data_IF_919947416104
#
_entry.id   IF_919947416104
#
_cell.length_a   1.000
_cell.length_b   1.000
_cell.length_c   1.000
_cell.angle_alpha   90.00
_cell.angle_beta   90.00
_cell.angle_gamma   90.00
#
_symmetry.space_group_name_H-M   'P 1'
#
loop_
_entity.id
_entity.type
_entity.pdbx_description
1 polymer ?
#
# COMPACT_ATOMS: atom_id res chain seq x y z
N UNK A 1 7.22 10.54 13.96
CA UNK A 1 7.96 10.77 15.39
C UNK A 1 6.72 9.59 16.23
N UNK A 2 6.98 9.82 17.54
CA UNK A 2 6.04 9.75 18.22
C UNK A 2 4.58 10.34 18.74
N UNK A 3 3.52 9.88 18.61
CA UNK A 3 2.50 10.64 18.65
C UNK A 3 3.12 12.15 19.98
N UNK A 4 3.09 13.11 19.57
CA UNK A 4 3.67 14.27 20.67
C UNK A 4 1.51 14.64 21.09
N UNK A 5 1.81 13.61 22.52
CA UNK A 5 0.52 13.71 23.49
C UNK A 5 0.54 15.26 24.17
N UNK A 6 0.84 16.35 23.63
CA UNK A 6 0.69 17.21 24.95
C UNK A 6 0.42 16.64 26.09
N UNK A 7 0.81 17.02 27.24
CA UNK A 7 0.04 17.19 28.67
C UNK A 7 -1.38 17.01 29.12
N UNK A 8 -2.41 18.41 27.94
CA UNK A 8 -3.17 18.21 28.05
C UNK A 8 -3.95 17.85 26.81
N UNK A 9 -3.71 16.29 26.51
CA UNK A 9 -4.38 15.47 26.39
C UNK A 9 -5.04 15.18 24.60
N UNK A 10 -5.07 16.54 24.14
CA UNK A 10 -5.38 16.46 22.47
C UNK A 10 -4.10 16.52 21.31
N UNK A 11 -4.68 15.99 20.36
CA UNK A 11 -3.58 15.53 18.98
C UNK A 11 -3.45 16.94 18.87
N UNK A 12 -2.05 17.21 18.02
CA UNK A 12 -1.81 18.34 17.52
C UNK A 12 -1.06 19.36 18.16
N UNK A 13 -0.07 20.61 17.76
CA UNK A 13 0.34 21.25 18.31
C UNK A 13 -0.13 22.81 18.77
N UNK A 14 -1.32 22.62 18.60
CA UNK A 14 -2.23 23.63 18.98
C UNK A 14 -3.57 23.04 19.81
N UNK A 15 -4.08 24.02 20.44
CA UNK A 15 -5.73 23.35 21.08
C UNK A 15 -6.45 23.02 20.16
N UNK A 16 -7.98 22.20 20.07
CA UNK A 16 -8.60 22.11 19.19
C UNK A 16 -9.80 23.41 19.16
N UNK A 17 -9.73 24.02 18.15
CA UNK A 17 -11.05 25.06 18.07
C UNK A 17 -11.96 24.68 18.56
N UNK A 18 -12.60 23.48 18.48
CA UNK A 18 -13.90 23.62 19.41
C UNK A 18 -13.85 21.58 19.75
N UNK A 19 -14.30 21.64 20.95
CA UNK A 19 -14.08 20.30 22.17
C UNK A 19 -15.64 19.72 21.72
N UNK A 20 -16.80 20.56 21.13
CA UNK A 20 -17.85 20.58 21.20
C UNK A 20 -18.81 19.46 20.25
N UNK A 21 -19.03 18.38 21.26
CA UNK A 21 -19.40 17.33 19.83
C UNK A 21 -20.71 17.26 18.90
N UNK A 22 -21.04 16.82 17.84
CA UNK A 22 -22.08 16.98 16.90
C UNK A 22 -23.48 17.10 17.10
N UNK A 23 -24.39 18.07 16.86
CA UNK A 23 -25.80 18.31 17.39
C UNK A 23 -26.67 17.21 16.62
N UNK A 24 -27.54 16.82 17.22
CA UNK A 24 -28.65 16.03 16.70
C UNK A 24 -28.99 16.25 14.68
N UNK A 25 -29.46 17.51 14.79
CA UNK A 25 -28.83 18.36 13.31
C UNK A 25 -28.00 17.76 12.16
N UNK A 26 -26.48 17.69 12.86
CA UNK A 26 -25.05 17.65 12.46
C UNK A 26 -25.18 15.74 12.28
N UNK A 27 -26.16 15.59 13.09
CA UNK A 27 -26.10 13.89 13.03
C UNK A 27 -27.48 13.42 11.87
N UNK A 28 -27.92 14.09 12.00
CA UNK A 28 -29.43 13.33 10.79
C UNK A 28 -28.77 14.42 9.36
N UNK A 29 -27.86 15.60 9.06
CA UNK A 29 -27.09 15.76 7.98
C UNK A 29 -25.66 14.83 7.63
N UNK A 30 -25.45 14.13 8.63
CA UNK A 30 -24.54 13.15 8.57
C UNK A 30 -25.08 11.79 7.82
N UNK A 31 -26.49 11.74 8.27
CA UNK A 31 -26.76 10.36 7.50
C UNK A 31 -27.30 10.78 5.95
N UNK A 32 -28.08 11.75 5.77
CA UNK A 32 -28.39 12.31 4.21
C UNK A 32 -27.08 12.47 3.62
N UNK A 33 -25.48 12.78 3.99
CA UNK A 33 -24.23 12.86 3.47
C UNK A 33 -23.81 10.99 3.05
N UNK A 34 -24.16 9.97 4.12
CA UNK A 34 -23.72 8.70 3.54
C UNK A 34 -24.89 7.67 3.14
N UNK A 35 -26.50 8.43 2.85
CA UNK A 35 -27.13 8.04 2.21
C UNK A 35 -26.92 8.29 0.55
N UNK A 36 -26.24 9.66 0.56
CA UNK A 36 -25.64 10.49 -0.67
C UNK A 36 -24.07 9.23 -1.21
N UNK A 37 -23.50 9.32 -0.20
CA UNK A 37 -22.37 8.36 -0.75
C UNK A 37 -22.48 6.68 -1.11
N UNK A 38 -23.53 6.35 -0.28
CA UNK A 38 -24.25 5.15 -0.95
C UNK A 38 -24.62 5.02 -2.30
N UNK A 39 -25.77 6.06 -2.42
CA UNK A 39 -26.90 5.75 -3.80
C UNK A 39 -25.73 6.15 -5.15
N UNK A 40 -24.51 6.83 -4.35
CA UNK A 40 -23.40 7.54 -5.72
C UNK A 40 -22.34 6.15 -5.66
N UNK A 41 -22.85 5.10 -5.15
CA UNK A 41 -22.35 3.72 -5.35
C UNK A 41 -20.64 3.99 -4.88
N UNK A 42 -20.32 4.75 -3.90
CA UNK A 42 -18.64 4.73 -3.94
C UNK A 42 -18.20 4.06 -2.74
N UNK A 43 -18.77 2.88 -1.90
CA UNK A 43 -18.63 2.50 -1.13
C UNK A 43 -18.07 0.78 -1.82
N UNK A 44 -17.37 -0.23 -1.88
CA UNK A 44 -17.33 -1.36 -2.49
C UNK A 44 -18.45 -2.10 -2.31
N UNK A 45 -18.43 -3.29 -2.91
CA UNK A 45 -19.14 -4.53 -2.17
C UNK A 45 -18.58 -5.58 -1.53
N UNK A 46 -19.26 -6.17 -0.91
CA UNK A 46 -18.70 -7.00 0.11
C UNK A 46 -17.86 -8.39 -0.45
N UNK A 47 -18.03 -8.77 -1.53
CA UNK A 47 -17.82 -9.47 -2.13
C UNK A 47 -16.66 -9.20 -3.13
N UNK A 48 -16.33 -7.39 -3.35
CA UNK A 48 -15.59 -7.11 -3.84
C UNK A 48 -14.13 -6.51 -3.08
N UNK A 49 -14.57 -6.95 -1.46
CA UNK A 49 -13.60 -6.69 -0.14
C UNK A 49 -13.08 -7.94 -0.49
N UNK A 50 -13.77 -9.39 -0.69
CA UNK A 50 -13.70 -10.22 -0.25
C UNK A 50 -12.08 -10.90 -1.40
N UNK A 51 -12.55 -10.40 -2.81
CA UNK A 51 -11.93 -10.81 -3.84
C UNK A 51 -10.67 -9.74 -3.53
N UNK A 52 -10.74 -8.86 -2.90
CA UNK A 52 -9.30 -7.81 -2.85
C UNK A 52 -8.37 -8.72 -1.92
N UNK A 53 -8.89 -8.75 -0.61
CA UNK A 53 -8.12 -9.47 0.07
C UNK A 53 -7.72 -11.22 -0.16
N UNK A 54 -8.19 -11.68 -1.01
CA UNK A 54 -7.98 -12.89 -1.66
C UNK A 54 -6.45 -13.45 -2.94
N UNK A 55 -6.68 -11.73 -3.94
CA UNK A 55 -5.71 -10.99 -4.82
C UNK A 55 -4.35 -10.99 -3.74
N UNK A 56 -4.54 -10.00 -2.52
CA UNK A 56 -3.56 -9.49 -1.50
C UNK A 56 -2.55 -10.64 -1.13
N UNK A 57 -3.37 -11.49 -0.74
CA UNK A 57 -3.04 -12.90 -0.08
C UNK A 57 -2.29 -14.27 -1.35
N UNK A 58 -2.52 -13.68 -2.34
CA UNK A 58 -2.27 -14.83 -3.55
C UNK A 58 -0.42 -13.95 -3.92
N UNK A 59 -0.58 -12.27 -3.76
CA UNK A 59 0.09 -11.70 -4.06
C UNK A 59 1.82 -12.05 -3.13
N UNK A 60 1.11 -11.71 -2.26
CA UNK A 60 1.86 -12.40 -0.86
C UNK A 60 2.44 -13.69 -1.19
N UNK A 61 1.96 -14.75 -1.54
CA UNK A 61 2.71 -15.72 -2.15
C UNK A 61 3.13 -15.79 -3.42
N UNK A 62 2.79 -15.22 -4.01
CA UNK A 62 3.59 -15.02 -5.31
C UNK A 62 5.19 -14.22 -5.52
N UNK A 63 5.01 -13.18 -4.30
CA UNK A 63 6.74 -12.82 -4.45
C UNK A 63 7.37 -13.58 -3.42
N UNK A 64 6.57 -14.00 -1.93
CA UNK A 64 8.03 -14.62 -1.17
C UNK A 64 8.46 -16.22 -2.14
N UNK A 65 7.72 -16.82 -3.11
CA UNK A 65 7.95 -17.66 -3.82
C UNK A 65 9.03 -17.28 -4.87
N UNK A 66 8.77 -16.21 -5.18
CA UNK A 66 9.87 -15.28 -6.23
C UNK A 66 11.25 -15.09 -5.59
N UNK A 67 11.00 -14.39 -4.69
CA UNK A 67 12.16 -14.97 -3.75
C UNK A 67 13.06 -15.47 -3.81
N UNK A 68 11.83 -16.82 -3.10
CA UNK A 68 12.99 -18.01 -3.34
C UNK A 68 13.61 -18.80 -4.20
N UNK A 69 12.97 -18.22 -5.74
CA UNK A 69 13.70 -18.70 -6.22
C UNK A 69 15.10 -18.31 -6.71
N UNK A 70 14.79 -16.68 -6.46
CA UNK A 70 15.38 -15.72 -6.89
C UNK A 70 17.15 -16.04 -5.87
N UNK A 71 16.55 -16.40 -4.59
CA UNK A 71 17.55 -16.58 -3.44
C UNK A 71 18.52 -17.50 -3.98
N UNK A 72 17.66 -19.16 -4.68
CA UNK A 72 18.55 -20.45 -4.66
C UNK A 72 19.28 -19.90 -6.46
N UNK A 73 19.38 -19.44 -6.96
CA UNK A 73 19.60 -19.28 -8.15
C UNK A 73 21.00 -18.02 -7.78
N UNK A 74 21.13 -16.99 -6.92
CA UNK A 74 22.08 -16.24 -6.43
C UNK A 74 22.89 -17.20 -5.50
N UNK A 75 22.69 -18.38 -5.56
CA UNK A 75 23.74 -19.66 -5.66
C UNK A 75 23.80 -19.48 -3.49
N UNK A 76 23.13 -18.91 -2.54
CA UNK A 76 22.56 -19.14 -1.43
C UNK A 76 22.01 -20.88 -1.05
N UNK A 77 23.22 -21.58 -0.01
CA UNK A 77 22.50 -22.71 0.20
C UNK A 77 20.94 -22.82 1.09
N UNK A 78 20.09 -24.12 0.97
CA UNK A 78 19.26 -24.00 0.48
C UNK A 78 18.24 -23.84 1.94
N UNK A 79 19.38 -23.77 3.18
CA UNK A 79 18.78 -22.74 4.40
C UNK A 79 18.47 -21.19 4.33
N UNK A 80 19.19 -20.29 3.27
CA UNK A 80 19.04 -19.33 3.01
C UNK A 80 17.82 -19.10 2.28
N UNK A 81 17.76 -20.16 1.14
CA UNK A 81 16.22 -20.61 0.54
C UNK A 81 15.24 -20.41 1.56
N UNK A 82 15.29 -21.09 2.60
CA UNK A 82 13.84 -21.83 3.04
C UNK A 82 13.46 -20.51 3.94
N UNK A 83 14.65 -19.93 4.52
CA UNK A 83 14.46 -18.67 5.44
C UNK A 83 14.01 -17.19 4.18
N UNK A 84 14.46 -17.24 3.11
CA UNK A 84 14.05 -16.16 2.39
C UNK A 84 12.60 -15.83 2.12
N UNK A 85 12.56 -14.66 2.21
CA UNK A 85 11.27 -13.79 2.36
C UNK A 85 11.27 -13.07 1.59
N UNK A 86 9.87 -11.95 1.42
CA UNK A 86 9.38 -10.85 0.57
C UNK A 86 8.53 -10.72 1.71
N UNK A 87 7.66 -9.35 1.63
CA UNK A 87 6.82 -8.77 1.97
C UNK A 87 6.01 -7.43 1.65
N UNK A 88 4.67 -7.80 1.85
CA UNK A 88 3.95 -7.04 0.88
C UNK A 88 3.30 -5.79 1.75
N UNK A 89 3.52 -4.50 1.44
CA UNK A 89 2.51 -3.65 2.28
C UNK A 89 1.94 -2.64 1.65
N UNK A 90 0.33 -2.60 1.44
CA UNK A 90 -0.72 -1.76 0.98
C UNK A 90 -0.56 -0.44 1.09
N UNK A 91 -0.64 0.84 0.44
CA UNK A 91 -0.77 2.35 0.70
C UNK A 91 -1.67 2.58 0.22
N UNK A 92 -1.41 3.93 -0.02
CA UNK A 92 -2.76 5.22 -0.78
C UNK A 92 -3.99 4.55 -0.32
N UNK A 93 -5.40 4.54 -1.17
CA UNK A 93 -6.53 4.69 -1.23
C UNK A 93 -7.50 3.72 -0.41
N UNK A 94 -7.29 2.81 -0.80
CA UNK A 94 -7.36 1.20 -0.26
C UNK A 94 -7.09 0.95 1.11
N UNK A 95 -5.40 1.08 1.64
CA UNK A 95 -4.97 0.97 3.18
C UNK A 95 -5.52 2.25 3.83
N UNK A 96 -6.30 3.53 3.55
CA UNK A 96 -7.41 4.50 3.99
C UNK A 96 -8.67 3.97 4.14
N UNK A 97 -9.05 2.92 3.70
CA UNK A 97 -10.21 2.27 3.44
C UNK A 97 -11.31 3.75 2.78
N UNK A 98 -10.81 4.31 1.71
CA UNK A 98 -11.37 5.53 0.90
C UNK A 98 -11.60 4.83 -0.73
N UNK A 99 -11.12 3.67 -1.09
CA UNK A 99 -10.94 3.78 -2.62
C UNK A 99 -12.34 3.20 -2.81
N UNK A 100 -13.16 3.44 -4.25
CA UNK A 100 -14.22 2.56 -4.41
C UNK A 100 -14.30 1.36 -5.35
N UNK A 101 -15.02 1.03 -5.93
CA UNK A 101 -15.22 -0.17 -6.90
C UNK A 101 -14.16 -0.89 -7.70
N UNK A 102 -14.03 0.37 -8.26
CA UNK A 102 -12.97 0.05 -9.71
C UNK A 102 -11.64 0.49 -9.60
N UNK A 103 -11.17 0.78 -7.90
CA UNK A 103 -9.89 1.51 -7.36
C UNK A 103 -8.80 -0.08 -7.73
N UNK A 104 -7.26 0.73 -7.98
CA UNK A 104 -6.42 0.32 -7.81
C UNK A 104 -5.99 -0.13 -6.25
N UNK A 105 -5.31 -1.27 -6.15
CA UNK A 105 -4.55 -1.47 -4.97
C UNK A 105 -3.01 -1.10 -5.06
N UNK A 106 -2.77 0.47 -4.38
CA UNK A 106 -1.52 0.70 -4.01
C UNK A 106 -0.59 -0.08 -3.48
N UNK A 107 0.18 -0.93 -3.65
CA UNK A 107 1.36 -2.27 -3.38
C UNK A 107 2.75 -1.91 -3.23
N UNK A 108 3.21 -1.83 -1.87
CA UNK A 108 4.69 -2.17 -1.99
C UNK A 108 5.30 -3.22 -1.33
N UNK A 109 6.26 -4.37 -2.08
CA UNK A 109 6.98 -4.87 -2.11
C UNK A 109 8.39 -4.81 -1.56
N UNK A 110 8.49 -5.70 -0.63
CA UNK A 110 9.77 -5.05 0.18
C UNK A 110 10.83 -6.74 0.16
N UNK A 111 12.18 -6.67 -0.36
CA UNK A 111 12.70 -7.70 -0.82
C UNK A 111 14.21 -7.41 -0.22
N UNK A 112 15.07 -8.79 -0.28
CA UNK A 112 16.29 -8.54 0.14
C UNK A 112 17.45 -8.39 -1.05
N UNK A 113 18.79 -7.98 -0.56
CA UNK A 113 19.59 -7.36 -1.67
C UNK A 113 20.01 -7.43 -2.48
N UNK A 114 19.67 -8.96 -2.84
CA UNK A 114 20.42 -9.61 -3.92
C UNK A 114 19.29 -9.79 -4.85
N UNK A 115 17.94 -9.48 -4.62
CA UNK A 115 17.03 -9.72 -5.47
C UNK A 115 16.70 -7.76 -5.94
N UNK A 116 17.79 -7.53 -6.87
CA UNK A 116 17.83 -6.38 -7.29
C UNK A 116 16.62 -6.10 -8.43
N UNK A 117 16.36 -4.74 -8.38
CA UNK A 117 15.19 -4.55 -8.96
C UNK A 117 15.10 -4.51 -10.43
N UNK A 118 15.88 -3.88 -11.19
CA UNK A 118 16.03 -4.48 -12.95
C UNK A 118 16.09 -5.81 -13.04
N UNK A 119 17.03 -6.53 -12.42
CA UNK A 119 17.41 -8.32 -12.85
C UNK A 119 16.41 -8.94 -12.31
N UNK A 120 15.68 -9.05 -11.26
CA UNK A 120 14.65 -9.86 -10.36
C UNK A 120 13.27 -9.18 -10.67
N UNK A 121 13.24 -7.60 -10.34
CA UNK A 121 12.11 -7.43 -10.02
C UNK A 121 11.16 -6.83 -11.46
N UNK A 122 11.22 -6.59 -11.75
CA UNK A 122 11.11 -6.06 -13.83
C UNK A 122 11.04 -7.45 -14.76
N UNK A 123 12.18 -8.03 -14.48
CA UNK A 123 12.48 -9.41 -15.06
C UNK A 123 11.72 -10.57 -14.53
N UNK A 124 12.03 -11.27 -13.54
CA UNK A 124 11.64 -12.60 -13.03
C UNK A 124 10.47 -12.17 -12.08
N UNK A 125 10.09 -11.19 -11.87
CA UNK A 125 8.29 -11.03 -11.10
C UNK A 125 7.80 -11.12 -12.34
N UNK A 126 8.08 -9.92 -13.01
CA UNK A 126 6.76 -10.28 -14.36
C UNK A 126 7.41 -11.30 -15.31
N UNK A 127 8.08 -12.07 -15.48
CA UNK A 127 8.31 -13.40 -15.66
C UNK A 127 7.43 -14.46 -15.14
N UNK A 128 6.83 -14.57 -13.71
CA UNK A 128 6.61 -15.43 -13.20
C UNK A 128 5.08 -15.18 -12.91
N UNK A 129 4.76 -13.42 -12.81
CA UNK A 129 3.32 -12.97 -13.17
C UNK A 129 2.48 -13.52 -14.11
N UNK A 130 3.32 -13.09 -15.51
CA UNK A 130 3.28 -13.73 -17.25
C UNK A 130 2.54 -15.47 -17.07
N UNK A 131 3.53 -16.14 -16.30
CA UNK A 131 3.08 -17.55 -15.97
C UNK A 131 1.42 -17.53 -15.34
N UNK A 132 0.96 -17.01 -14.45
CA UNK A 132 -0.43 -17.07 -14.20
C UNK A 132 -1.42 -16.95 -15.09
N UNK A 133 -2.05 -17.44 -15.29
CA UNK A 133 -3.58 -17.03 -16.21
C UNK A 133 -4.71 -16.57 -15.34
N UNK A 134 -4.54 -16.11 -14.50
CA UNK A 134 -5.23 -14.79 -13.54
C UNK A 134 -4.89 -13.87 -13.47
N UNK A 135 -3.56 -13.55 -14.43
CA UNK A 135 -3.21 -12.37 -14.19
C UNK A 135 -3.60 -12.01 -15.99
N UNK A 136 -3.99 -10.38 -16.21
CA UNK A 136 -3.94 -9.92 -17.37
C UNK A 136 -3.50 -8.53 -17.07
N UNK A 137 -3.18 -7.68 -18.46
CA UNK A 137 -2.90 -6.17 -18.31
C UNK A 137 -1.30 -5.77 -17.77
N UNK A 138 -0.53 -6.91 -17.89
CA UNK A 138 0.66 -6.83 -16.63
C UNK A 138 1.78 -5.60 -17.61
N UNK A 139 2.00 -4.80 -17.31
CA UNK A 139 2.90 -3.99 -18.15
C UNK A 139 4.25 -3.23 -16.67
N UNK A 140 5.21 -3.08 -17.26
CA UNK A 140 6.68 -2.85 -16.50
C UNK A 140 6.69 -0.99 -16.67
N UNK A 141 6.47 0.05 -16.23
CA UNK A 141 7.01 1.16 -15.94
C UNK A 141 8.65 1.27 -15.41
N UNK A 142 9.54 1.13 -15.97
CA UNK A 142 10.93 0.67 -15.20
C UNK A 142 11.53 2.49 -15.13
N UNK A 143 10.70 3.51 -15.80
CA UNK A 143 11.88 4.74 -15.99
C UNK A 143 11.11 6.01 -15.46
N UNK A 144 9.72 5.69 -14.92
CA UNK A 144 8.33 6.53 -13.83
C UNK A 144 9.56 6.78 -12.95
N UNK A 145 8.98 7.95 -12.44
CA UNK A 145 10.19 8.81 -11.41
C UNK A 145 9.23 7.57 -9.58
N UNK A 146 8.63 7.09 -9.85
CA UNK A 146 8.49 5.77 -8.80
C UNK A 146 8.41 4.64 -9.86
N UNK A 147 9.24 3.68 -9.79
CA UNK A 147 9.27 2.82 -10.90
C UNK A 147 8.07 1.47 -10.62
N UNK A 148 7.31 1.31 -11.53
CA UNK A 148 6.10 0.53 -10.70
C UNK A 148 5.71 -0.53 -12.29
N UNK A 149 5.36 -1.99 -11.52
CA UNK A 149 4.51 -2.78 -12.23
C UNK A 149 3.14 -3.03 -12.11
N UNK A 150 2.66 -2.65 -13.12
CA UNK A 150 1.19 -2.20 -13.22
C UNK A 150 0.37 -4.03 -13.66
N UNK A 151 -0.66 -4.42 -13.22
CA UNK A 151 -1.54 -5.54 -13.44
C UNK A 151 -2.94 -6.14 -13.32
N UNK A 152 -3.31 -6.32 -13.58
CA UNK A 152 -4.50 -7.02 -12.49
C UNK A 152 -4.34 -8.54 -12.48
N UNK A 153 -5.05 -9.02 -11.19
CA UNK A 153 -5.11 -10.35 -10.57
C UNK A 153 -6.90 -10.79 -10.48
N UNK A 154 -7.44 -11.71 -10.89
CA UNK A 154 -8.68 -11.86 -11.42
C UNK A 154 -9.52 -10.55 -11.21
N UNK A 155 -8.95 -9.16 -12.36
CA UNK A 155 -9.57 -8.29 -12.66
C UNK A 155 -9.48 -7.28 -11.84
N UNK A 156 -9.20 -7.25 -10.23
CA UNK A 156 -8.38 -5.93 -9.71
C UNK A 156 -7.18 -5.91 -10.00
N UNK A 157 -7.06 -4.66 -10.35
CA UNK A 157 -5.60 -3.98 -10.43
C UNK A 157 -4.72 -3.58 -9.30
N UNK A 158 -3.34 -3.69 -9.39
CA UNK A 158 -2.55 -3.69 -8.76
C UNK A 158 -1.29 -2.89 -8.60
N UNK A 159 -1.29 -1.85 -8.71
CA UNK A 159 0.30 -1.17 -8.85
C UNK A 159 1.10 -1.25 -8.09
N UNK A 160 2.02 -2.33 -8.15
CA UNK A 160 3.40 -2.56 -7.77
C UNK A 160 4.61 -1.88 -7.56
N UNK A 161 5.14 -1.30 -6.28
CA UNK A 161 6.16 -0.66 -6.21
C UNK A 161 7.38 -1.60 -5.46
N UNK A 162 8.95 -1.40 -5.66
CA UNK A 162 9.27 -2.69 -5.09
C UNK A 162 10.62 -1.95 -4.29
N UNK A 163 11.05 -1.98 -3.01
CA UNK A 163 11.89 -1.26 -1.91
C UNK A 163 13.20 -2.96 -1.90
N UNK A 164 14.32 -2.39 -2.47
CA UNK A 164 14.97 -3.98 -2.38
C UNK A 164 16.20 -3.08 -1.06
N UNK A 165 16.21 -4.02 -0.09
CA UNK A 165 16.64 -3.63 1.05
C UNK A 165 17.90 -4.35 0.81
N UNK A 166 19.06 -3.69 2.13
CA UNK A 166 20.58 -3.84 2.58
C UNK A 166 20.14 -5.01 3.42
N UNK A 167 19.20 -5.94 3.70
CA UNK A 167 19.11 -7.22 3.98
C UNK A 167 19.46 -8.01 3.46
N UNK A 168 20.04 -9.77 3.54
CA UNK A 168 20.05 -10.62 3.35
C UNK A 168 18.75 -12.20 3.48
N UNK A 169 17.89 -11.77 4.44
CA UNK A 169 16.51 -12.13 4.37
C UNK A 169 15.75 -10.73 5.19
N UNK A 170 14.32 -10.70 4.95
CA UNK A 170 13.36 -9.74 5.35
C UNK A 170 12.25 -10.99 6.56
N UNK A 171 12.58 -10.22 7.57
CA UNK A 171 12.15 -10.79 9.24
C UNK A 171 10.60 -10.98 8.62
N UNK A 172 9.61 -12.24 8.93
CA UNK A 172 8.35 -12.20 8.84
C UNK A 172 7.75 -10.97 9.88
N UNK A 173 8.17 -10.58 10.90
CA UNK A 173 7.75 -9.43 12.24
C UNK A 173 8.21 -7.97 11.36
N UNK A 174 8.52 -8.00 10.15
CA UNK A 174 9.43 -6.62 9.66
C UNK A 174 8.25 -5.87 9.78
N UNK A 175 8.50 -4.18 10.44
CA UNK A 175 7.66 -3.38 10.40
C UNK A 175 8.18 -2.09 9.59
N UNK A 176 7.89 -1.71 8.47
CA UNK A 176 8.17 -0.26 7.34
C UNK A 176 8.71 0.65 8.63
N UNK A 177 7.88 1.23 9.25
CA UNK A 177 7.72 2.43 10.32
C UNK A 177 9.28 2.26 11.63
N UNK A 178 9.42 0.94 11.74
CA UNK A 178 10.32 0.39 12.37
C UNK A 178 11.74 0.61 11.34
N UNK A 179 12.00 0.10 10.28
CA UNK A 179 12.99 0.07 9.35
C UNK A 179 13.63 1.74 9.24
N UNK A 180 12.43 2.60 8.56
CA UNK A 180 12.72 3.79 8.50
C UNK A 180 13.22 4.58 9.31
N UNK A 181 13.05 4.51 10.61
CA UNK A 181 13.21 4.92 11.72
C UNK A 181 14.72 4.59 12.76
N UNK A 182 15.23 3.37 12.13
CA UNK A 182 16.02 3.10 12.60
C UNK A 182 17.24 3.09 11.50
N UNK A 183 16.72 3.53 10.13
CA UNK A 183 18.05 4.25 9.35
C UNK A 183 17.77 5.88 8.73
N UNK A 184 17.14 6.57 9.86
CA UNK A 184 17.07 8.10 9.77
C UNK A 184 16.23 8.54 8.46
N UNK A 185 15.56 7.27 7.82
CA UNK A 185 14.75 7.83 6.62
C UNK A 185 13.31 8.18 8.06
N UNK A 186 12.50 9.30 7.30
CA UNK A 186 11.33 9.68 8.01
C UNK A 186 10.26 8.93 7.54
N UNK A 187 9.04 8.49 7.68
CA UNK A 187 7.46 8.25 8.04
C UNK A 187 7.05 9.10 6.75
N UNK A 188 7.29 9.53 5.98
CA UNK A 188 6.68 10.40 5.40
C UNK A 188 6.53 10.90 3.73
N UNK A 189 7.75 10.62 3.51
CA UNK A 189 7.72 10.76 1.81
C UNK A 189 8.20 9.42 1.05
N UNK A 190 7.84 8.07 1.37
CA UNK A 190 8.25 6.79 0.04
C UNK A 190 7.91 7.08 -1.03
N UNK A 191 6.71 7.70 -1.95
CA UNK A 191 5.75 7.99 -2.52
C UNK A 191 6.00 9.04 -3.44
N UNK A 192 6.91 9.87 -3.50
CA UNK A 192 7.14 10.80 -4.32
C UNK A 192 8.38 11.66 -4.78
N UNK A 193 9.76 11.02 -4.06
CA UNK A 193 11.05 11.70 -4.78
C UNK A 193 11.77 10.80 -4.60
N UNK A 194 12.35 10.24 -3.57
CA UNK A 194 13.92 9.51 -3.67
C UNK A 194 14.06 7.76 -3.46
N UNK A 195 12.98 7.38 -4.91
CA UNK A 195 13.50 5.54 -4.87
C UNK A 195 15.16 5.65 -5.63
N UNK A 196 16.20 6.25 -5.34
CA UNK A 196 17.60 5.79 -5.49
C UNK A 196 17.74 5.38 -4.53
N UNK A 197 18.08 5.68 -3.13
CA UNK A 197 18.71 5.07 -1.77
C UNK A 197 17.97 5.32 -0.76
N UNK A 198 16.98 3.60 -0.10
CA UNK A 198 16.40 3.68 1.25
C UNK A 198 15.01 4.19 0.89
N UNK A 199 13.98 3.29 2.18
CA UNK A 199 12.45 3.32 2.18
C UNK A 199 11.86 5.07 3.35
N UNK A 200 10.85 5.30 2.87
CA UNK A 200 10.32 6.60 3.68
C UNK A 200 8.91 7.06 3.78
N UNK A 201 8.02 6.35 4.14
CA UNK A 201 6.28 6.58 4.45
C UNK A 201 5.18 5.34 4.39
N UNK A 202 4.37 5.45 4.85
CA UNK A 202 2.97 5.62 4.97
C UNK A 202 2.19 6.07 6.57
N UNK A 203 1.51 6.92 6.29
CA UNK A 203 0.65 8.01 7.40
C UNK A 203 -0.64 6.94 7.94
N UNK A 204 -0.80 6.79 8.61
CA UNK A 204 -2.14 5.92 9.23
C UNK A 204 -2.76 7.44 9.62
N UNK A 205 -4.21 7.38 9.18
CA UNK A 205 -5.18 8.76 9.52
C UNK A 205 -6.03 7.95 9.69
N UNK A 206 -6.31 6.49 10.73
CA UNK A 206 -7.52 5.81 11.34
C UNK A 206 -8.93 6.37 11.36
N UNK A 207 -9.60 7.60 11.26
CA UNK A 207 -10.25 8.73 11.65
C UNK A 207 -11.35 9.60 10.72
N UNK A 208 -10.88 9.85 9.78
CA UNK A 208 -11.27 10.53 8.73
C UNK A 208 -12.13 10.24 7.15
N UNK A 209 -11.51 8.84 7.28
CA UNK A 209 -12.15 7.61 6.02
C UNK A 209 -13.50 8.61 5.15
N UNK A 210 -14.47 9.08 6.04
CA UNK A 210 -15.62 9.84 5.28
C UNK A 210 -15.42 10.66 4.86
N UNK A 211 -14.85 12.34 5.84
CA UNK A 211 -14.95 13.28 5.48
C UNK A 211 -13.53 12.59 3.58
N UNK A 212 -12.80 12.18 4.00
CA UNK A 212 -11.86 12.19 2.78
C UNK A 212 -12.67 11.08 1.61
N UNK A 213 -13.86 10.41 1.61
CA UNK A 213 -14.21 10.09 0.38
C UNK A 213 -15.27 11.35 -0.54
N UNK A 214 -15.65 12.14 0.39
CA UNK A 214 -16.26 13.22 0.23
C UNK A 214 -15.75 14.31 -0.42
N UNK A 215 -14.06 14.43 0.08
CA UNK A 215 -13.12 15.40 -0.60
C UNK A 215 -13.06 15.34 -1.86
N UNK A 216 -12.50 13.40 -2.09
CA UNK A 216 -12.31 12.68 -3.21
C UNK A 216 -13.57 12.85 -4.59
N UNK A 217 -14.93 12.86 -3.81
CA UNK A 217 -16.22 12.90 -4.84
C UNK A 217 -15.88 14.37 -5.47
N UNK A 218 -15.67 15.18 -4.38
CA UNK A 218 -16.21 16.58 -4.93
C UNK A 218 -14.82 16.91 -5.90
N UNK A 219 -13.67 16.22 -5.60
CA UNK A 219 -12.75 17.16 -6.70
C UNK A 219 -12.50 15.95 -7.25
N UNK A 220 -13.47 14.88 -8.26
CA UNK A 220 -13.36 14.08 -9.06
C UNK A 220 -14.68 14.92 -9.99
N UNK A 221 -15.71 15.21 -9.31
CA UNK A 221 -16.72 16.32 -10.12
C UNK A 221 -16.30 17.50 -10.92
N UNK A 222 -15.45 17.86 -10.22
CA UNK A 222 -15.14 19.20 -10.28
C UNK A 222 -13.48 19.07 -11.85
N UNK A 223 -13.62 17.86 -12.33
CA UNK A 223 -12.67 17.56 -13.52
C UNK A 223 -13.35 16.87 -14.76
N UNK A 224 -15.12 17.58 -14.76
CA UNK A 224 -15.84 16.92 -15.63
C UNK A 224 -16.27 18.04 -16.15
#
# INVERSE_FOLDING_TARGET
MSKVKNNNGYHGVTEPISLSGPTEKYLMQTDEVEKYLSDARLYERQDEAILREEVLGKLDQTVKAWIKKATRINGYGEQFVHEANAKTFTFGSYCLGVHGPDADIDTLCVGPRHATRNEYFFRWLHDILAEMPEVSELHPVPDAHVPVLGFKINGVSIDLLYANLAHAVIPEDFILSGYAKKNNVNTSALTQSEMRDDILCVEFLHHHSRGNRLVKLRNSQERL
#
